data_IF_214892532120
#
_entry.id   IF_214892532120
#
_cell.length_a   1.000
_cell.length_b   1.000
_cell.length_c   1.000
_cell.angle_alpha   90.00
_cell.angle_beta   90.00
_cell.angle_gamma   90.00
#
_symmetry.space_group_name_H-M   'P 1'
#
loop_
_entity.id
_entity.type
_entity.pdbx_description
1 polymer ?
#
# COMPACT_ATOMS: atom_id res chain seq x y z
N UNK A 1 2.77 25.93 -5.44
CA UNK A 1 4.08 25.70 -6.56
C UNK A 1 3.18 24.41 -7.56
N UNK A 2 3.60 24.73 -8.95
CA UNK A 2 2.93 23.99 -9.69
C UNK A 2 3.78 22.35 -9.89
N UNK A 3 3.98 21.18 -9.81
CA UNK A 3 4.63 20.36 -10.09
C UNK A 3 4.45 20.01 -11.96
N UNK A 4 5.42 19.33 -12.64
CA UNK A 4 4.80 19.13 -14.06
C UNK A 4 5.56 17.84 -14.16
N UNK A 5 7.00 17.31 -13.77
CA UNK A 5 7.56 16.30 -14.23
C UNK A 5 7.42 15.50 -13.16
N UNK A 6 7.10 14.05 -13.28
CA UNK A 6 6.50 13.30 -12.14
C UNK A 6 7.65 12.09 -12.54
N UNK A 7 8.24 11.37 -11.73
CA UNK A 7 8.81 9.93 -11.71
C UNK A 7 8.07 8.57 -10.71
N UNK A 8 7.92 8.11 -11.30
CA UNK A 8 6.90 6.86 -10.31
C UNK A 8 7.83 5.37 -10.39
N UNK A 9 8.36 4.88 -9.15
CA UNK A 9 9.16 3.76 -9.03
C UNK A 9 7.97 2.58 -8.97
N UNK A 10 8.18 1.68 -9.31
CA UNK A 10 7.20 0.22 -9.30
C UNK A 10 5.72 0.51 -10.13
N UNK A 11 5.93 1.12 -11.00
CA UNK A 11 4.34 1.87 -11.95
C UNK A 11 3.97 0.50 -12.49
N UNK A 12 4.35 -1.03 -12.06
CA UNK A 12 3.40 -2.36 -12.58
C UNK A 12 2.82 -3.22 -11.51
N UNK A 13 3.63 -2.72 -10.23
CA UNK A 13 2.83 -3.02 -9.03
C UNK A 13 1.02 -2.61 -8.87
N UNK A 14 -0.10 -3.72 -8.39
CA UNK A 14 -0.64 -3.64 -8.02
C UNK A 14 -1.28 -1.68 -7.86
N UNK A 15 -0.64 -1.54 -6.91
CA UNK A 15 -0.89 0.13 -6.09
C UNK A 15 -0.40 1.42 -7.31
N UNK A 16 1.35 0.78 -7.96
CA UNK A 16 2.02 1.54 -9.28
C UNK A 16 1.19 1.81 -9.84
N UNK A 17 0.35 0.67 -10.67
CA UNK A 17 -0.82 0.89 -12.04
C UNK A 17 -1.27 1.73 -11.93
N UNK A 18 -2.06 2.04 -10.75
CA UNK A 18 -3.28 2.60 -10.51
C UNK A 18 -2.95 3.97 -10.20
N UNK A 19 -1.85 4.77 -9.88
CA UNK A 19 -1.03 5.85 -9.51
C UNK A 19 -0.66 6.30 -11.18
N UNK A 20 0.04 5.37 -11.77
CA UNK A 20 -0.09 5.91 -12.95
C UNK A 20 -1.27 6.26 -14.06
N UNK A 21 -1.81 5.12 -14.26
CA UNK A 21 -3.31 5.85 -14.91
C UNK A 21 -4.16 6.98 -14.19
N UNK A 22 -3.73 7.54 -12.87
CA UNK A 22 -4.16 8.47 -12.76
C UNK A 22 -3.43 9.77 -12.93
N UNK A 23 -2.32 9.33 -12.95
CA UNK A 23 -1.42 10.56 -13.52
C UNK A 23 -1.02 10.96 -14.50
N UNK A 24 -1.59 9.88 -15.79
CA UNK A 24 -1.80 10.38 -17.16
C UNK A 24 -3.06 10.60 -17.41
N UNK A 25 -3.92 10.60 -16.39
CA UNK A 25 -5.39 10.90 -16.58
C UNK A 25 -5.80 12.41 -16.21
N UNK A 26 -4.92 12.95 -15.36
CA UNK A 26 -5.04 14.01 -14.29
C UNK A 26 -4.98 15.22 -15.78
N UNK A 27 -5.95 16.23 -15.23
CA UNK A 27 -5.97 17.61 -16.16
C UNK A 27 -4.58 18.41 -16.08
N UNK A 28 -3.93 18.12 -14.89
CA UNK A 28 -1.91 18.72 -15.01
C UNK A 28 -1.31 18.52 -16.13
N UNK A 29 -1.87 17.54 -17.01
CA UNK A 29 -0.90 17.26 -18.15
C UNK A 29 0.56 16.53 -18.27
N UNK A 30 0.88 16.19 -16.55
CA UNK A 30 2.18 15.99 -16.19
C UNK A 30 2.88 14.77 -16.95
N UNK A 31 4.33 15.24 -17.40
CA UNK A 31 5.54 14.53 -17.83
C UNK A 31 5.58 13.22 -16.97
N UNK A 32 5.24 12.39 -17.11
CA UNK A 32 5.35 11.29 -16.57
C UNK A 32 6.50 9.91 -17.04
N UNK A 33 7.26 10.19 -15.60
CA UNK A 33 8.60 9.16 -16.07
C UNK A 33 8.23 7.73 -15.31
N UNK A 34 8.83 6.42 -15.96
CA UNK A 34 8.27 5.40 -15.03
C UNK A 34 10.11 4.87 -15.08
N UNK A 35 10.56 4.20 -13.88
CA UNK A 35 11.62 3.54 -13.51
C UNK A 35 11.31 2.13 -13.73
N UNK A 36 11.82 1.60 -14.32
CA UNK A 36 11.79 0.00 -14.27
C UNK A 36 13.37 -0.53 -14.33
N UNK A 37 13.24 -2.12 -13.83
CA UNK A 37 14.51 -2.74 -13.97
C UNK A 37 15.28 -2.97 -15.33
N UNK A 38 16.06 -3.04 -15.19
CA UNK A 38 16.99 -4.13 -16.71
C UNK A 38 16.26 -4.91 -16.65
N UNK A 39 16.79 -6.01 -15.47
CA UNK A 39 16.31 -7.30 -14.99
C UNK A 39 15.25 -7.88 -15.64
N UNK A 40 14.00 -6.97 -15.93
CA UNK A 40 12.85 -7.09 -15.82
C UNK A 40 12.42 -7.28 -17.37
N UNK A 41 12.12 -8.32 -18.05
CA UNK A 41 11.75 -8.70 -19.35
C UNK A 41 10.32 -9.06 -18.83
N UNK A 42 9.62 -9.05 -18.38
CA UNK A 42 8.09 -9.39 -18.12
C UNK A 42 7.58 -8.11 -19.29
N UNK A 43 6.67 -9.05 -20.42
CA UNK A 43 5.76 -8.03 -21.20
C UNK A 43 5.20 -6.34 -20.56
N UNK A 44 5.15 -6.02 -18.94
CA UNK A 44 4.40 -5.49 -18.78
C UNK A 44 5.22 -4.28 -18.60
N UNK A 45 6.99 -4.69 -18.76
CA UNK A 45 7.59 -3.46 -18.20
C UNK A 45 8.60 -3.50 -19.43
N UNK A 46 8.42 -3.49 -20.66
CA UNK A 46 9.02 -2.84 -22.03
C UNK A 46 8.41 -1.60 -22.19
N UNK A 47 8.76 -0.93 -23.37
CA UNK A 47 8.32 0.18 -23.51
C UNK A 47 6.74 0.09 -24.08
N UNK A 48 6.83 -0.40 -24.51
CA UNK A 48 5.52 -1.36 -25.63
C UNK A 48 4.28 -1.23 -24.22
N UNK A 49 4.99 -1.86 -23.12
CA UNK A 49 3.66 -1.55 -21.87
C UNK A 49 3.10 -0.31 -21.63
N UNK A 50 3.68 0.60 -21.73
CA UNK A 50 3.21 1.68 -21.48
C UNK A 50 2.56 2.64 -22.44
N UNK A 51 1.81 3.79 -22.49
CA UNK A 51 1.42 4.36 -23.13
C UNK A 51 2.49 5.42 -23.52
N UNK A 52 2.73 5.95 -25.51
CA UNK A 52 3.39 6.57 -25.67
C UNK A 52 3.42 8.00 -25.00
N UNK A 53 2.66 8.68 -24.06
CA UNK A 53 3.00 9.80 -23.04
C UNK A 53 3.91 9.11 -22.43
N UNK A 54 4.03 7.97 -21.78
CA UNK A 54 4.80 7.79 -20.12
C UNK A 54 6.61 7.44 -21.24
N UNK A 55 7.30 8.33 -20.51
CA UNK A 55 8.87 7.73 -20.60
C UNK A 55 9.14 6.81 -19.76
N UNK A 56 10.20 5.80 -20.32
CA UNK A 56 10.68 4.72 -19.49
C UNK A 56 12.00 4.75 -19.06
N UNK A 57 12.28 5.04 -18.11
CA UNK A 57 13.69 5.00 -17.54
C UNK A 57 14.08 3.64 -16.95
N UNK A 58 15.30 2.93 -17.74
CA UNK A 58 16.09 1.42 -17.28
C UNK A 58 16.79 1.99 -16.08
N UNK A 59 17.02 0.78 -14.97
CA UNK A 59 17.90 1.06 -13.92
C UNK A 59 18.54 -0.16 -13.30
N UNK A 60 19.65 -0.42 -13.26
CA UNK A 60 20.31 -1.47 -12.53
C UNK A 60 19.56 -2.51 -11.16
N UNK A 61 19.54 -3.41 -11.33
CA UNK A 61 18.54 -4.43 -10.18
C UNK A 61 18.75 -3.33 -9.03
N UNK A 62 20.08 -3.70 -8.63
CA UNK A 62 20.76 -3.17 -7.12
C UNK A 62 20.49 -1.35 -7.04
N UNK A 63 20.08 -0.75 -7.98
CA UNK A 63 19.35 0.87 -8.05
C UNK A 63 20.85 1.51 -7.47
N UNK A 64 21.70 1.66 -8.29
CA UNK A 64 23.12 2.12 -7.76
C UNK A 64 22.97 3.71 -7.29
N UNK A 65 23.41 4.47 -6.48
CA UNK A 65 23.14 5.78 -6.22
C UNK A 65 23.16 7.00 -7.43
N UNK A 66 24.64 6.61 -8.40
CA UNK A 66 24.55 7.73 -9.59
C UNK A 66 23.63 7.79 -10.51
N UNK A 67 23.23 5.78 -10.49
CA UNK A 67 22.29 5.92 -12.04
C UNK A 67 20.26 6.81 -11.01
N UNK A 68 20.61 6.51 -9.82
CA UNK A 68 19.27 7.24 -9.26
C UNK A 68 18.92 8.78 -9.76
N UNK A 69 20.38 9.44 -8.78
CA UNK A 69 20.59 10.76 -9.15
C UNK A 69 20.35 11.17 -10.62
N UNK A 70 21.04 10.17 -11.38
CA UNK A 70 20.90 10.69 -12.74
C UNK A 70 19.18 10.65 -13.59
N UNK A 71 18.70 9.09 -13.19
CA UNK A 71 17.33 9.08 -12.87
C UNK A 71 16.31 10.18 -12.25
N UNK A 72 16.78 10.80 -11.49
CA UNK A 72 15.83 11.78 -10.95
C UNK A 72 16.28 13.56 -11.58
N UNK A 73 17.54 13.68 -12.16
CA UNK A 73 17.35 14.79 -12.23
C UNK A 73 16.37 15.35 -13.35
N UNK A 74 15.95 16.31 -13.07
CA UNK A 74 15.07 17.36 -13.62
C UNK A 74 13.55 16.96 -13.30
N UNK A 75 13.44 15.91 -12.21
CA UNK A 75 12.08 15.66 -11.85
C UNK A 75 11.76 16.51 -10.60
N UNK A 76 10.28 17.04 -10.67
CA UNK A 76 9.75 17.62 -9.51
C UNK A 76 9.50 16.86 -8.88
N UNK A 77 8.54 15.52 -8.82
CA UNK A 77 8.45 14.53 -7.69
C UNK A 77 8.66 13.23 -8.25
N UNK A 78 9.32 12.65 -7.07
CA UNK A 78 9.09 11.14 -7.19
C UNK A 78 8.36 10.24 -6.40
N UNK A 79 7.51 9.33 -7.11
CA UNK A 79 7.06 8.57 -6.16
C UNK A 79 7.66 6.91 -6.30
N UNK A 80 7.90 6.35 -4.68
CA UNK A 80 8.09 5.38 -5.03
C UNK A 80 6.83 3.89 -4.47
N UNK A 81 6.20 3.23 -4.98
CA UNK A 81 5.48 2.15 -5.26
C UNK A 81 5.95 0.93 -5.01
N UNK A 82 7.32 0.59 -4.81
CA UNK A 82 7.94 -0.87 -4.07
C UNK A 82 7.50 -1.74 -3.49
N UNK A 83 7.77 -3.13 -4.03
CA UNK A 83 7.58 -4.24 -2.94
C UNK A 83 8.43 -4.24 -1.23
N UNK A 84 7.13 -4.85 -0.59
CA UNK A 84 8.14 -5.46 0.65
C UNK A 84 9.37 -5.73 0.37
N UNK A 85 9.70 -6.44 -0.57
CA UNK A 85 11.61 -6.61 -1.18
C UNK A 85 12.61 -5.44 -1.11
N UNK A 86 11.77 -4.68 -1.60
CA UNK A 86 12.35 -3.54 -2.07
C UNK A 86 12.74 -2.78 -0.89
N UNK A 87 11.88 -2.34 0.46
CA UNK A 87 11.58 -1.47 1.31
C UNK A 87 13.02 -1.34 1.86
N UNK A 88 14.13 -1.63 2.11
CA UNK A 88 15.66 -1.60 2.34
C UNK A 88 16.22 -0.21 1.04
N UNK A 89 15.63 -0.31 0.04
CA UNK A 89 16.39 0.92 -0.43
C UNK A 89 15.57 1.91 -0.79
N UNK A 90 14.89 2.48 0.74
CA UNK A 90 13.87 3.29 0.36
C UNK A 90 14.87 4.45 0.67
N UNK A 91 15.88 4.57 2.05
CA UNK A 91 16.99 5.77 2.12
C UNK A 91 17.80 6.05 1.34
N UNK A 92 18.01 5.15 0.52
CA UNK A 92 19.00 5.69 -0.76
C UNK A 92 18.61 6.23 -2.17
N UNK A 93 17.31 5.50 -2.23
CA UNK A 93 16.18 6.63 -3.00
C UNK A 93 15.98 8.34 -2.73
N UNK A 94 15.73 8.33 -1.30
CA UNK A 94 15.76 9.36 -1.25
C UNK A 94 16.52 10.42 -0.69
N UNK A 95 18.03 9.74 -0.46
CA UNK A 95 19.58 10.50 -0.60
C UNK A 95 19.41 10.91 -2.06
N UNK A 96 19.17 10.12 -3.02
CA UNK A 96 19.57 10.36 -4.38
C UNK A 96 18.37 11.14 -4.69
N UNK A 97 17.15 11.19 -4.48
CA UNK A 97 16.45 12.35 -4.63
C UNK A 97 16.54 13.37 -4.14
N UNK A 98 17.55 13.98 -3.20
CA UNK A 98 17.84 15.04 -2.65
C UNK A 98 18.99 15.61 -3.49
N UNK A 99 19.97 14.50 -3.75
CA UNK A 99 21.16 14.74 -4.43
C UNK A 99 20.75 15.44 -5.86
N UNK A 100 19.39 15.01 -6.19
CA UNK A 100 19.28 15.30 -7.52
C UNK A 100 18.40 16.77 -7.92
N UNK A 101 18.17 17.43 -6.74
CA UNK A 101 16.99 18.26 -6.39
C UNK A 101 15.56 18.48 -6.79
N UNK A 102 15.17 16.88 -6.37
CA UNK A 102 13.54 16.76 -6.12
C UNK A 102 13.24 17.64 -5.34
N UNK A 103 11.82 17.89 -5.39
CA UNK A 103 11.21 19.20 -4.72
C UNK A 103 10.39 18.57 -3.79
N UNK A 104 9.31 17.26 -4.28
CA UNK A 104 8.35 16.47 -2.98
C UNK A 104 8.73 14.79 -3.47
N UNK A 105 8.79 13.94 -2.43
CA UNK A 105 8.67 12.71 -2.23
C UNK A 105 7.60 12.11 -2.17
N UNK A 106 7.51 10.71 -2.52
CA UNK A 106 6.32 10.01 -1.76
C UNK A 106 6.93 8.89 -1.37
N UNK A 107 7.17 8.49 -0.15
CA UNK A 107 7.95 7.21 0.32
C UNK A 107 6.22 6.30 -0.11
N UNK A 108 6.85 4.70 0.40
CA UNK A 108 6.78 3.40 0.12
C UNK A 108 5.72 3.21 1.27
N UNK A 109 4.74 3.66 1.66
CA UNK A 109 4.18 3.55 3.00
C UNK A 109 2.63 2.99 3.14
N UNK A 110 2.15 3.32 1.94
CA UNK A 110 0.79 2.43 2.08
C UNK A 110 0.61 1.06 3.10
N UNK A 111 0.55 1.37 4.09
CA UNK A 111 -0.17 0.61 5.23
C UNK A 111 -0.38 0.81 6.51
N UNK A 112 -0.03 0.39 7.77
CA UNK A 112 -0.38 0.39 9.03
C UNK A 112 0.33 2.07 9.36
N UNK A 113 -0.51 2.83 10.57
CA UNK A 113 -0.24 4.19 11.18
C UNK A 113 0.47 3.57 12.19
N UNK A 114 -0.26 2.72 13.38
CA UNK A 114 0.61 2.40 14.33
C UNK A 114 1.08 1.26 14.40
N UNK A 115 1.86 1.13 15.21
CA UNK A 115 2.85 -0.70 15.14
C UNK A 115 2.81 -0.63 16.82
N UNK A 116 2.09 -1.76 17.52
CA UNK A 116 2.33 -2.11 18.78
C UNK A 116 3.61 -2.83 18.85
N UNK A 117 4.17 -2.88 20.51
CA UNK A 117 5.35 -2.71 20.54
C UNK A 117 6.29 -3.89 20.71
N UNK A 118 5.25 -5.19 20.77
CA UNK A 118 5.82 -6.72 20.17
C UNK A 118 5.82 -6.65 18.97
N UNK A 119 5.64 -6.13 18.25
CA UNK A 119 5.66 -6.38 16.58
C UNK A 119 6.94 -5.93 16.00
N UNK A 120 7.18 -4.69 17.00
CA UNK A 120 8.72 -4.00 16.17
C UNK A 120 9.52 -5.06 17.25
N UNK A 121 9.61 -5.29 18.33
CA UNK A 121 10.37 -6.21 19.45
C UNK A 121 11.03 -7.62 18.90
N UNK A 122 9.46 -8.13 18.00
CA UNK A 122 9.61 -9.58 17.31
C UNK A 122 10.78 -9.84 16.29
N UNK A 123 10.09 -8.65 15.35
CA UNK A 123 10.93 -7.99 14.29
C UNK A 123 10.85 -6.74 13.39
N UNK A 124 12.29 -6.03 14.01
CA UNK A 124 12.72 -4.93 13.99
C UNK A 124 12.13 -4.56 12.33
N UNK A 125 11.79 -4.94 11.20
CA UNK A 125 11.44 -4.95 10.01
C UNK A 125 10.01 -4.19 9.49
N UNK A 126 9.50 -4.35 10.87
CA UNK A 126 7.82 -3.82 10.86
C UNK A 126 8.33 -2.05 10.79
N UNK A 127 9.56 -1.56 11.48
CA UNK A 127 9.94 -0.22 11.70
C UNK A 127 10.39 0.52 11.06
N UNK A 128 10.53 -0.18 9.25
CA UNK A 128 11.34 0.71 8.38
C UNK A 128 9.69 1.78 7.52
N UNK A 129 9.09 1.44 7.66
CA UNK A 129 8.16 2.66 7.32
C UNK A 129 8.65 3.86 8.38
N UNK A 130 8.12 3.67 9.79
CA UNK A 130 8.23 4.96 10.80
C UNK A 130 9.60 5.37 10.92
N UNK A 131 10.57 4.50 10.68
CA UNK A 131 12.26 5.28 10.46
C UNK A 131 12.49 6.14 8.69
N UNK A 132 11.39 5.60 7.98
CA UNK A 132 11.31 6.17 6.97
C UNK A 132 10.61 7.81 7.02
N UNK A 133 9.60 7.95 7.66
CA UNK A 133 9.16 9.03 8.30
C UNK A 133 10.05 10.03 8.65
N UNK A 134 10.98 9.26 10.40
CA UNK A 134 11.83 10.32 10.66
C UNK A 134 12.55 10.39 9.75
N UNK A 135 13.15 9.82 9.13
CA UNK A 135 14.82 9.90 8.02
C UNK A 135 14.07 11.21 7.08
N UNK A 136 12.94 11.18 6.63
CA UNK A 136 12.12 12.59 5.22
C UNK A 136 12.27 13.77 6.30
N UNK A 137 11.60 13.88 7.60
CA UNK A 137 12.11 14.81 8.24
C UNK A 137 13.42 15.53 8.13
N UNK A 138 13.94 14.55 8.24
CA UNK A 138 15.68 15.44 8.65
C UNK A 138 16.11 15.56 7.19
N UNK A 139 15.22 15.34 6.32
CA UNK A 139 15.88 16.17 4.74
C UNK A 139 14.91 17.58 4.52
N UNK A 140 14.01 17.76 5.46
CA UNK A 140 13.36 18.92 4.99
C UNK A 140 14.45 20.22 4.78
N UNK A 141 15.56 20.35 5.42
CA UNK A 141 16.34 20.97 5.75
C UNK A 141 17.19 21.20 4.65
N UNK A 142 17.50 20.64 3.57
CA UNK A 142 18.00 20.42 2.29
C UNK A 142 16.88 20.46 1.95
N UNK A 143 15.80 20.74 1.60
CA UNK A 143 14.75 21.34 0.74
C UNK A 143 13.87 20.06 -0.05
N UNK A 144 13.88 19.29 0.46
CA UNK A 144 13.03 17.99 0.08
C UNK A 144 11.55 18.26 0.52
N UNK A 145 10.74 18.15 0.16
CA UNK A 145 9.14 18.06 0.60
C UNK A 145 8.84 16.84 0.67
N UNK A 146 7.98 16.31 1.03
CA UNK A 146 7.54 15.31 1.94
C UNK A 146 5.74 14.90 2.08
N UNK A 147 5.17 13.18 1.34
CA UNK A 147 3.80 13.32 1.83
C UNK A 147 3.78 11.77 1.86
N UNK A 148 3.32 11.47 2.92
CA UNK A 148 3.39 10.02 3.63
C UNK A 148 1.53 9.79 3.15
N UNK A 149 1.34 8.69 2.20
CA UNK A 149 -0.38 7.97 2.37
C UNK A 149 -0.33 7.11 3.26
N UNK A 150 -1.07 6.61 4.12
CA UNK A 150 -1.25 5.83 5.14
C UNK A 150 -2.52 5.37 4.99
N UNK A 151 -2.90 3.98 4.43
CA UNK A 151 -3.71 3.49 3.99
C UNK A 151 -4.44 2.34 4.74
N UNK A 152 -3.79 1.87 5.77
CA UNK A 152 -3.78 0.46 6.50
C UNK A 152 -3.42 -0.75 5.69
N UNK A 153 -5.13 -1.56 5.49
CA UNK A 153 -4.77 -2.37 4.42
C UNK A 153 -5.50 -2.27 2.91
N UNK A 154 -5.22 -2.91 2.14
CA UNK A 154 -5.44 -2.26 0.79
C UNK A 154 -7.15 -3.54 0.48
N UNK A 155 -7.59 -3.49 0.31
CA UNK A 155 -9.44 -3.97 0.86
C UNK A 155 -9.18 -5.11 -0.20
N UNK A 156 -9.08 -5.37 -1.33
CA UNK A 156 -9.02 -6.21 -2.22
C UNK A 156 -8.45 -7.25 -2.59
N UNK A 157 -7.25 -6.73 -1.80
CA UNK A 157 -5.96 -7.91 -2.25
C UNK A 157 -5.99 -8.88 -0.44
N UNK A 158 -6.60 -7.99 0.34
CA UNK A 158 -6.92 -8.19 1.73
C UNK A 158 -8.12 -9.61 1.67
N UNK A 159 -8.70 -9.19 0.59
CA UNK A 159 -9.45 -10.22 0.39
C UNK A 159 -9.27 -11.37 0.08
N UNK A 160 -8.42 -11.18 -1.21
CA UNK A 160 -8.33 -12.16 -2.71
C UNK A 160 -7.08 -13.55 -1.81
N UNK A 161 -6.05 -12.75 -0.81
CA UNK A 161 -4.88 -13.41 -0.44
C UNK A 161 -5.14 -14.39 0.75
N UNK A 162 -6.18 -14.07 1.26
CA UNK A 162 -6.13 -15.04 3.08
C UNK A 162 -5.40 -14.03 3.88
N UNK A 163 -4.89 -12.41 3.64
CA UNK A 163 -4.26 -11.61 5.05
C UNK A 163 -5.57 -11.52 5.93
N UNK A 164 -7.24 -11.41 5.40
CA UNK A 164 -8.46 -11.77 6.29
C UNK A 164 -8.44 -12.95 7.11
N UNK A 165 -7.49 -13.58 6.95
CA UNK A 165 -8.14 -15.39 7.08
C UNK A 165 -9.16 -15.58 6.09
N UNK A 166 -9.12 -15.62 5.04
CA UNK A 166 -10.13 -16.19 3.88
C UNK A 166 -9.63 -16.99 3.04
N UNK A 167 -9.73 -18.27 3.40
CA UNK A 167 -8.65 -18.76 2.27
C UNK A 167 -9.80 -19.55 0.79
N UNK A 168 -9.52 -19.14 -0.23
CA UNK A 168 -10.33 -19.42 -1.26
C UNK A 168 -9.35 -20.58 -1.81
N UNK A 169 -10.52 -22.15 -1.76
CA UNK A 169 -10.38 -23.59 -1.52
C UNK A 169 -10.44 -23.68 -3.74
N UNK A 170 -10.41 -22.49 -4.64
CA UNK A 170 -10.18 -22.95 -5.57
C UNK A 170 -8.78 -23.18 -6.56
N UNK A 171 -8.77 -24.36 -6.70
CA UNK A 171 -7.51 -24.65 -7.28
C UNK A 171 -6.65 -25.78 -6.88
N UNK A 172 -7.59 -25.90 -5.46
CA UNK A 172 -7.09 -27.13 -4.51
C UNK A 172 -8.08 -28.32 -4.59
N UNK A 173 -8.38 -28.83 -5.40
CA UNK A 173 -8.30 -30.19 -6.17
C UNK A 173 -9.63 -30.13 -5.00
N UNK A 174 -10.60 -29.33 -5.21
CA UNK A 174 -11.92 -29.65 -4.65
C UNK A 174 -12.56 -29.07 -2.88
N UNK A 175 -11.53 -29.11 -2.49
CA UNK A 175 -11.28 -28.21 -1.36
C UNK A 175 -12.07 -27.38 -1.04
N UNK A 176 -13.21 -27.07 -0.10
CA UNK A 176 -13.97 -26.15 0.53
C UNK A 176 -13.42 -25.11 1.22
N UNK A 177 -13.88 -23.46 1.00
CA UNK A 177 -13.03 -22.38 1.56
C UNK A 177 -13.31 -22.41 2.88
N UNK A 178 -12.49 -21.50 3.35
CA UNK A 178 -12.24 -21.56 5.03
C UNK A 178 -12.22 -20.04 5.47
N UNK A 179 -12.57 -19.91 6.33
CA UNK A 179 -12.46 -18.53 7.43
C UNK A 179 -12.23 -18.96 8.59
N UNK A 180 -11.30 -17.76 9.18
CA UNK A 180 -10.69 -18.12 10.13
C UNK A 180 -10.93 -17.28 10.88
N UNK A 181 -12.30 -16.72 12.21
CA UNK A 181 -12.79 -15.60 12.74
C UNK A 181 -11.48 -15.45 13.59
N UNK A 182 -11.63 -13.98 14.35
CA UNK A 182 -10.59 -14.15 15.54
C UNK A 182 -11.79 -13.24 16.53
N UNK A 183 -12.09 -13.63 17.75
CA UNK A 183 -12.77 -13.36 18.80
C UNK A 183 -13.96 -13.23 18.03
N UNK A 184 -15.16 -13.90 17.32
CA UNK A 184 -16.29 -13.98 16.22
C UNK A 184 -15.77 -13.08 15.16
N UNK A 185 -14.69 -12.35 15.10
CA UNK A 185 -14.55 -11.03 13.55
C UNK A 185 -15.14 -9.95 13.86
N UNK A 186 -15.61 -9.43 15.08
CA UNK A 186 -16.57 -8.39 15.01
C UNK A 186 -15.56 -6.92 15.51
N UNK A 187 -14.61 -6.90 15.31
CA UNK A 187 -13.43 -5.57 15.26
C UNK A 187 -13.62 -5.19 14.36
N UNK A 188 -13.53 -3.52 14.12
CA UNK A 188 -13.84 -2.70 13.38
C UNK A 188 -12.56 -1.97 12.95
N UNK A 189 -11.75 -2.66 11.71
CA UNK A 189 -10.71 -1.81 10.97
C UNK A 189 -10.65 -0.59 9.68
N UNK A 190 -10.23 0.22 9.68
CA UNK A 190 -10.00 0.48 8.54
C UNK A 190 -9.40 -0.08 7.25
N UNK A 191 -10.16 0.16 6.01
CA UNK A 191 -9.78 -0.79 4.95
C UNK A 191 -9.84 0.27 3.83
N UNK A 192 -8.94 0.50 3.11
CA UNK A 192 -9.07 1.60 1.62
C UNK A 192 -8.95 0.63 0.12
N UNK A 193 -8.88 0.81 -0.53
CA UNK A 193 -9.37 0.31 -2.44
C UNK A 193 -8.01 0.89 -2.80
N UNK A 194 -7.36 0.15 -3.68
CA UNK A 194 -6.44 0.28 -4.29
C UNK A 194 -6.33 1.73 -4.83
N UNK A 195 -7.94 1.73 -5.50
CA UNK A 195 -7.84 3.10 -6.41
C UNK A 195 -8.18 4.65 -5.67
N UNK A 196 -8.80 4.58 -4.38
CA UNK A 196 -9.11 5.63 -3.45
C UNK A 196 -7.20 5.94 -3.23
N UNK A 197 -6.68 4.92 -2.79
CA UNK A 197 -5.39 5.45 -2.81
C UNK A 197 -4.40 5.62 -3.58
N UNK A 198 -4.33 5.38 -4.57
CA UNK A 198 -3.81 5.62 -6.29
C UNK A 198 -4.61 7.58 -6.42
N UNK A 199 -5.54 7.47 -6.36
CA UNK A 199 -6.03 9.06 -6.15
C UNK A 199 -5.34 10.04 -5.11
N UNK A 200 -5.50 9.33 -4.05
CA UNK A 200 -4.89 9.79 -2.83
C UNK A 200 -3.45 10.90 -3.24
N UNK A 201 -2.47 10.08 -4.08
CA UNK A 201 -1.35 10.03 -4.32
C UNK A 201 -1.21 11.37 -5.40
N UNK A 202 -2.05 11.19 -6.34
CA UNK A 202 -2.24 12.09 -7.64
C UNK A 202 -2.67 13.86 -6.56
N UNK A 203 -4.47 13.38 -5.86
CA UNK A 203 -4.99 14.64 -5.35
C UNK A 203 -4.07 15.39 -4.38
N UNK A 204 -2.56 14.76 -3.90
CA UNK A 204 -1.90 15.29 -2.71
C UNK A 204 -0.89 15.74 -3.71
N UNK A 205 -0.25 15.76 -5.14
CA UNK A 205 0.18 16.16 -5.71
C UNK A 205 -0.39 18.29 -6.22
N UNK A 206 -1.94 17.78 -6.40
CA UNK A 206 -2.18 18.73 -6.85
C UNK A 206 -2.53 19.70 -5.93
N UNK A 207 -2.28 19.01 -4.69
CA UNK A 207 -2.73 20.28 -3.85
C UNK A 207 -1.25 20.24 -2.92
N UNK A 208 -0.65 20.50 -3.73
CA UNK A 208 0.65 20.69 -3.13
C UNK A 208 1.16 21.40 -1.85
N UNK A 209 0.27 22.63 -1.67
CA UNK A 209 0.49 23.49 -0.65
C UNK A 209 0.08 23.42 0.57
N UNK A 210 -1.21 22.34 0.40
CA UNK A 210 -2.08 21.40 1.42
C UNK A 210 -1.25 20.13 2.33
N UNK A 211 -0.46 19.59 1.41
CA UNK A 211 0.26 18.17 1.88
C UNK A 211 1.56 18.41 2.20
N UNK A 212 1.90 19.48 1.98
CA UNK A 212 3.79 19.35 2.01
C UNK A 212 4.42 19.21 3.71
N UNK A 213 4.69 18.75 3.44
CA UNK A 213 5.23 17.26 4.84
C UNK A 213 4.39 17.36 5.78
N UNK A 214 3.15 16.02 5.15
CA UNK A 214 2.41 15.48 5.85
C UNK A 214 2.10 13.86 5.77
N UNK A 215 1.98 13.53 7.10
CA UNK A 215 1.29 12.13 6.71
C UNK A 215 -0.16 12.25 6.79
N UNK A 216 -0.72 11.49 5.75
CA UNK A 216 -1.84 11.53 5.29
C UNK A 216 -2.67 10.12 5.93
N UNK A 217 -3.66 10.19 6.64
CA UNK A 217 -4.43 8.90 7.24
C UNK A 217 -5.88 8.94 5.92
N UNK A 218 -5.74 8.28 4.87
CA UNK A 218 -6.50 7.47 3.81
C UNK A 218 -7.56 6.28 4.43
N UNK A 219 -8.97 6.54 3.78
CA UNK A 219 -9.66 5.50 4.39
C UNK A 219 -10.94 5.43 3.15
N UNK A 220 -11.30 4.41 2.95
CA UNK A 220 -12.42 4.33 2.28
C UNK A 220 -13.93 3.84 3.25
N UNK A 221 -13.99 3.06 4.02
CA UNK A 221 -14.57 2.54 5.30
C UNK A 221 -14.00 1.99 6.91
N UNK A 222 -14.90 1.39 7.33
CA UNK A 222 -14.73 0.75 8.31
C UNK A 222 -14.81 -0.62 8.51
N UNK A 223 -14.76 -1.62 8.89
CA UNK A 223 -15.34 -3.63 8.04
C UNK A 223 -14.54 -4.03 9.26
N UNK A 224 -15.15 -5.31 9.32
CA UNK A 224 -14.69 -6.22 10.22
C UNK A 224 -15.14 -7.90 9.01
N UNK A 225 -14.24 -8.52 9.84
CA UNK A 225 -14.25 -9.94 9.63
C UNK A 225 -15.49 -10.50 9.54
N UNK A 226 -16.59 -10.22 10.38
CA UNK A 226 -17.92 -10.87 10.00
C UNK A 226 -18.92 -10.06 8.97
N UNK A 227 -18.62 -8.81 8.93
CA UNK A 227 -19.20 -8.04 7.46
C UNK A 227 -18.68 -9.23 6.18
N UNK A 228 -17.48 -8.89 6.42
CA UNK A 228 -16.75 -9.83 5.11
C UNK A 228 -17.23 -10.79 4.77
N UNK A 229 -16.98 -11.92 6.25
CA UNK A 229 -17.58 -13.09 5.47
C UNK A 229 -19.09 -13.32 5.37
N UNK A 230 -20.14 -12.61 5.63
CA UNK A 230 -21.26 -12.18 5.47
C UNK A 230 -21.75 -11.90 4.05
N UNK A 231 -21.34 -10.97 3.62
CA UNK A 231 -21.00 -10.80 2.09
C UNK A 231 -20.23 -11.56 1.16
N UNK A 232 -18.88 -12.57 2.03
CA UNK A 232 -18.63 -13.45 0.98
C UNK A 232 -19.49 -14.58 0.30
N UNK A 233 -20.09 -14.81 1.89
CA UNK A 233 -21.16 -16.07 1.72
C UNK A 233 -22.32 -15.81 1.00
N UNK A 234 -22.78 -15.05 1.30
CA UNK A 234 -24.13 -14.23 0.14
C UNK A 234 -23.88 -14.30 -0.82
N UNK A 235 -22.59 -14.19 -1.47
CA UNK A 235 -22.42 -14.43 -2.96
C UNK A 235 -22.12 -15.90 -3.02
N UNK A 236 -21.67 -16.71 -2.32
CA UNK A 236 -20.91 -18.06 -3.05
C UNK A 236 -21.65 -19.28 -1.60
N UNK A 237 -22.74 -18.94 -1.19
CA UNK A 237 -23.41 -19.74 -0.35
C UNK A 237 -22.63 -19.99 0.27
N UNK A 238 -23.03 -19.88 1.58
CA UNK A 238 -22.80 -20.33 3.38
C UNK A 238 -22.09 -22.28 3.56
N UNK A 239 -22.68 -23.03 2.56
CA UNK A 239 -22.38 -24.25 2.28
C UNK A 239 -20.67 -24.17 1.40
N UNK A 240 -20.17 -23.21 1.23
CA UNK A 240 -19.46 -23.68 0.55
C UNK A 240 -17.91 -23.15 1.39
N UNK A 241 -18.49 -22.43 2.43
CA UNK A 241 -17.27 -22.34 3.74
C UNK A 241 -17.19 -23.15 5.14
N UNK A 242 -16.14 -23.71 5.55
CA UNK A 242 -15.83 -23.75 6.76
C UNK A 242 -15.47 -22.30 7.50
N UNK A 243 -16.16 -22.15 8.75
CA UNK A 243 -15.90 -21.13 9.35
C UNK A 243 -15.64 -21.41 11.08
N UNK A 244 -14.03 -21.44 11.41
CA UNK A 244 -13.71 -21.54 12.65
C UNK A 244 -13.08 -19.87 13.14
N UNK A 245 -13.70 -20.47 14.55
CA UNK A 245 -13.87 -19.22 15.62
C UNK A 245 -11.92 -19.43 16.51
N UNK A 246 -11.54 -18.44 16.69
CA UNK A 246 -10.37 -19.08 17.32
C UNK A 246 -10.17 -17.35 18.16
N UNK A 247 -9.46 -17.72 19.62
CA UNK A 247 -8.90 -16.40 20.10
C UNK A 247 -7.65 -15.56 19.80
N UNK A 248 -7.88 -14.14 20.29
CA UNK A 248 -6.72 -13.60 19.66
C UNK A 248 -5.55 -13.62 19.92
N UNK A 249 -5.21 -13.87 21.59
CA UNK A 249 -4.10 -14.18 21.93
C UNK A 249 -3.75 -15.37 21.76
N UNK A 250 -4.57 -16.45 22.06
CA UNK A 250 -3.92 -17.72 21.82
C UNK A 250 -3.04 -18.34 19.70
N UNK A 251 -4.25 -17.38 19.05
CA UNK A 251 -3.81 -17.17 17.60
C UNK A 251 -2.59 -16.47 17.17
N UNK A 252 -2.63 -15.31 17.97
CA UNK A 252 -1.24 -14.36 17.60
C UNK A 252 0.30 -14.73 18.28
N UNK A 253 -0.37 -15.46 19.44
CA UNK A 253 0.88 -16.30 20.11
C UNK A 253 1.23 -17.29 18.77
N UNK A 254 0.27 -18.34 18.96
CA UNK A 254 1.42 -19.41 17.66
C UNK A 254 1.97 -18.45 16.69
N UNK A 255 1.30 -17.32 16.28
CA UNK A 255 1.95 -16.50 15.12
C UNK A 255 3.34 -16.31 15.28
N UNK A 256 3.46 -15.35 16.76
CA UNK A 256 5.18 -15.14 17.37
C UNK A 256 5.71 -16.28 17.52
N UNK A 257 5.57 -17.31 18.08
CA UNK A 257 6.07 -18.47 18.55
C UNK A 257 6.45 -18.92 16.64
N UNK A 258 5.86 -19.14 15.69
CA UNK A 258 6.72 -19.50 14.73
C UNK A 258 7.45 -18.82 14.07
N UNK A 259 7.16 -17.30 14.21
CA UNK A 259 8.22 -16.17 13.92
C UNK A 259 9.48 -16.07 14.92
N UNK A 260 9.36 -16.03 16.13
CA UNK A 260 10.34 -16.65 17.01
C UNK A 260 11.25 -18.16 16.61
N UNK A 261 10.51 -19.20 16.36
CA UNK A 261 11.27 -20.04 15.48
C UNK A 261 12.04 -19.90 14.12
N UNK A 262 11.61 -18.53 13.52
CA UNK A 262 12.74 -18.42 12.09
C UNK A 262 11.98 -18.51 11.03
N UNK A 263 10.25 -18.92 11.10
CA UNK A 263 9.29 -19.38 9.92
C UNK A 263 8.86 -17.91 9.61
N UNK A 264 9.05 -16.91 8.64
CA UNK A 264 8.23 -15.54 8.11
C UNK A 264 7.00 -16.02 7.56
N UNK A 265 6.83 -17.19 7.39
CA UNK A 265 5.34 -17.58 7.07
C UNK A 265 4.22 -16.83 7.61
N UNK A 266 4.20 -16.76 8.94
CA UNK A 266 3.49 -15.92 9.67
C UNK A 266 3.52 -14.47 9.86
N UNK A 267 4.14 -13.67 9.20
CA UNK A 267 4.31 -12.38 9.06
C UNK A 267 3.13 -11.48 8.64
N UNK A 268 2.55 -12.05 7.56
CA UNK A 268 1.09 -12.15 7.14
C UNK A 268 0.25 -11.91 8.57
N UNK A 269 -0.07 -12.77 9.49
CA UNK A 269 -0.85 -13.33 10.42
C UNK A 269 -0.74 -12.15 11.53
N UNK A 270 0.81 -11.96 11.65
CA UNK A 270 1.23 -11.26 12.82
C UNK A 270 0.88 -9.35 12.47
N UNK A 271 0.90 -9.15 11.01
CA UNK A 271 0.45 -8.21 10.48
C UNK A 271 -1.12 -7.50 10.78
N UNK A 272 -2.10 -8.71 9.97
CA UNK A 272 -3.39 -8.90 10.22
C UNK A 272 -3.81 -8.79 11.93
N UNK A 273 -2.69 -9.08 12.90
CA UNK A 273 -3.44 -9.50 14.10
C UNK A 273 -3.41 -7.66 15.10
N UNK A 274 -2.58 -6.76 14.29
CA UNK A 274 -2.20 -5.58 14.50
C UNK A 274 -3.32 -4.92 14.01
N UNK A 275 -3.76 -5.28 12.82
CA UNK A 275 -5.05 -4.62 12.56
C UNK A 275 -6.16 -4.97 13.37
N UNK A 276 -6.52 -6.18 13.63
CA UNK A 276 -7.58 -6.24 14.41
C UNK A 276 -7.41 -5.78 16.14
N UNK A 277 -6.05 -5.19 16.26
CA UNK A 277 -6.49 -4.06 17.46
C UNK A 277 -7.39 -2.70 17.17
N UNK A 278 -8.08 -2.60 15.76
CA UNK A 278 -9.17 -1.90 15.69
C UNK A 278 -8.43 -0.10 14.92
N UNK A 279 -9.31 0.21 14.48
CA UNK A 279 -8.44 1.38 13.61
C UNK A 279 -9.78 2.64 13.66
N UNK A 280 -9.70 3.96 14.09
CA UNK A 280 -10.86 4.68 13.72
C UNK A 280 -10.16 6.31 13.30
N UNK A 281 -10.30 6.46 11.78
CA UNK A 281 -9.50 7.57 11.50
C UNK A 281 -9.76 8.95 11.33
N UNK A 282 -11.64 8.97 11.22
CA UNK A 282 -12.18 10.25 10.88
C UNK A 282 -11.56 11.56 11.77
N UNK A 283 -11.68 11.09 13.11
CA UNK A 283 -11.10 12.30 14.02
C UNK A 283 -10.30 12.76 14.51
N UNK A 284 -9.10 12.00 13.46
CA UNK A 284 -7.76 12.10 13.24
C UNK A 284 -7.18 13.64 13.05
N UNK A 285 -6.65 14.09 13.18
CA UNK A 285 -5.96 15.56 12.48
C UNK A 285 -5.11 15.00 11.29
N UNK A 286 -4.97 13.70 11.16
CA UNK A 286 -3.83 13.32 9.84
C UNK A 286 -5.22 12.93 9.05
N UNK A 287 -6.20 12.97 8.90
CA UNK A 287 -7.24 12.32 8.08
C UNK A 287 -7.78 13.16 6.70
N UNK A 288 -6.79 13.02 5.84
CA UNK A 288 -6.46 13.00 4.72
C UNK A 288 -7.86 13.07 4.03
N UNK A 289 -8.93 12.64 4.23
CA UNK A 289 -9.80 12.46 2.90
C UNK A 289 -10.63 13.70 2.59
N UNK A 290 -10.83 14.41 3.37
CA UNK A 290 -11.81 15.96 3.56
C UNK A 290 -10.64 16.80 2.77
N UNK A 291 -9.27 17.08 2.91
CA UNK A 291 -8.07 17.65 2.55
C UNK A 291 -8.10 17.18 1.23
N UNK A 292 -8.07 16.26 0.80
CA UNK A 292 -7.76 15.72 -0.71
C UNK A 292 -8.97 15.73 -1.76
N UNK A 293 -10.12 15.78 -0.75
CA UNK A 293 -11.59 16.13 -1.55
C UNK A 293 -11.65 14.46 -2.33
N UNK A 294 -11.19 13.73 -1.40
CA UNK A 294 -11.47 11.89 -1.57
C UNK A 294 -12.87 11.43 -2.23
N UNK A 295 -12.82 10.58 -3.43
CA UNK A 295 -14.37 10.20 -4.01
C UNK A 295 -14.47 8.83 -3.59
N UNK A 296 -14.68 8.39 -1.91
CA UNK A 296 -14.74 7.49 -1.34
C UNK A 296 -15.53 6.43 -1.63
N UNK A 297 -15.15 4.67 -1.96
CA UNK A 297 -15.78 4.28 -1.99
C UNK A 297 -16.87 3.32 -0.79
N UNK A 298 -18.47 3.29 -1.00
CA UNK A 298 -19.40 2.23 0.10
C UNK A 298 -18.55 1.12 -0.03
N UNK A 299 -18.49 0.65 1.35
CA UNK A 299 -18.36 -0.57 1.44
C UNK A 299 -19.11 -1.73 0.70
N UNK A 300 -20.40 -1.52 0.51
CA UNK A 300 -21.31 -2.24 -0.37
C UNK A 300 -20.31 -2.34 -2.20
N UNK A 301 -20.24 -1.47 -2.81
CA UNK A 301 -19.51 -0.92 -3.91
C UNK A 301 -18.49 -1.65 -4.22
N UNK A 302 -17.63 -1.98 -3.30
CA UNK A 302 -16.45 -1.90 -3.09
C UNK A 302 -16.33 -3.77 -3.00
N UNK A 303 -16.91 -4.31 -1.95
CA UNK A 303 -17.33 -5.96 -2.20
C UNK A 303 -17.98 -6.52 -2.95
N UNK A 304 -18.59 -6.24 -4.02
CA UNK A 304 -19.33 -6.21 -4.87
C UNK A 304 -18.50 -6.49 -6.13
N UNK A 305 -17.65 -5.37 -6.06
CA UNK A 305 -16.41 -5.45 -7.13
C UNK A 305 -15.60 -6.25 -7.34
N UNK A 306 -15.14 -6.66 -6.12
CA UNK A 306 -14.15 -7.75 -5.29
C UNK A 306 -15.13 -8.82 -5.88
N UNK A 307 -16.03 -9.40 -5.03
CA UNK A 307 -16.22 -10.39 -5.87
C UNK A 307 -17.07 -11.03 -7.30
N UNK A 308 -17.29 -9.96 -7.88
CA UNK A 308 -17.69 -9.96 -8.97
C UNK A 308 -17.34 -11.39 -10.09
N UNK A 309 -16.14 -11.74 -10.11
CA UNK A 309 -15.51 -12.92 -10.97
C UNK A 309 -15.49 -13.81 -10.07
N UNK A 310 -15.87 -14.19 -8.77
CA UNK A 310 -15.65 -15.20 -7.79
C UNK A 310 -17.23 -15.88 -7.88
N UNK A 311 -16.98 -17.03 -8.06
CA UNK A 311 -17.89 -18.11 -8.82
C UNK A 311 -18.18 -19.27 -7.33
#
# INVERSE_FOLDING_TARGET
MAFTNILLIGATGNLGSLILKHLIASPADYKVTVLTRESSSSAATTKDAFPSSVTVRKISSDYPDAELVEAFRGQDVVIGAISMTGMHLQYRIIDAAVAAGVKRYFPTEFGLDELPDWLVELRPMFRIKHDVRDYLVTKEKEGLQWTCIVCNVFFEMGIMSGFFNFHWGVGEGGKKNKAVLVDGGDVKWVATTLETVAVAVVRSIERADKTKNKLLLIQDFRTSQRELLDRIQLKTGADAWTVEDVKYDEWLEEAKETVRGGDNSALGRLTFGTVLLGSNWEERAEYGNTLLDLPTRSFEDAIQSVLKDVS
#
